data_IF_216623295209
#
_entry.id   IF_216623295209
#
_cell.length_a   1.000
_cell.length_b   1.000
_cell.length_c   1.000
_cell.angle_alpha   90.00
_cell.angle_beta   90.00
_cell.angle_gamma   90.00
#
_symmetry.space_group_name_H-M   'P 1'
#
loop_
_entity.id
_entity.type
_entity.pdbx_description
1 polymer ?
#
# COMPACT_ATOMS: atom_id res chain seq x y z
N UNK A 1 17.66 4.54 -10.79
CA UNK A 1 16.83 3.65 -11.17
C UNK A 1 15.61 3.53 -10.46
N UNK A 2 14.36 3.68 -11.22
CA UNK A 2 13.17 3.63 -10.69
C UNK A 2 12.62 2.49 -9.86
N UNK A 3 12.47 1.78 -8.84
CA UNK A 3 12.15 0.30 -8.47
C UNK A 3 10.44 0.69 -8.50
N UNK A 4 9.58 -0.53 -9.09
CA UNK A 4 8.29 -0.47 -9.02
C UNK A 4 7.92 -1.54 -8.35
N UNK A 5 6.63 -1.52 -7.75
CA UNK A 5 6.03 -3.00 -6.62
C UNK A 5 4.84 -2.58 -6.63
N UNK A 6 3.82 -3.95 -7.02
CA UNK A 6 2.62 -4.45 -7.02
C UNK A 6 1.99 -4.81 -6.30
N UNK A 7 1.52 -4.33 -5.42
CA UNK A 7 0.60 -4.97 -4.02
C UNK A 7 -1.06 -5.60 -4.37
N UNK A 8 -0.35 -7.13 -4.89
CA UNK A 8 -2.08 -7.70 -5.66
C UNK A 8 -2.85 -8.96 -4.44
N UNK A 9 -4.46 -8.22 -4.32
CA UNK A 9 -4.52 -10.13 -3.43
C UNK A 9 -6.10 -9.45 -3.92
N UNK A 10 -6.61 -10.64 -3.45
CA UNK A 10 -8.32 -10.09 -2.85
C UNK A 10 -8.58 -8.92 -1.75
N UNK A 11 -9.87 -8.50 -1.90
CA UNK A 11 -10.07 -7.76 -0.82
C UNK A 11 -10.39 -8.38 0.79
N UNK A 12 -9.61 -7.33 1.16
CA UNK A 12 -9.28 -7.44 3.12
C UNK A 12 -8.18 -8.29 3.31
N UNK A 13 -6.98 -8.54 2.05
CA UNK A 13 -5.77 -9.25 1.90
C UNK A 13 -4.58 -8.67 2.73
N UNK A 14 -4.89 -7.09 3.51
CA UNK A 14 -4.11 -6.14 3.98
C UNK A 14 -3.28 -5.75 3.10
N UNK A 15 -3.19 -5.46 2.21
CA UNK A 15 -2.44 -4.47 0.89
C UNK A 15 -2.15 -3.28 1.62
N UNK A 16 -3.55 -2.71 1.93
CA UNK A 16 -3.29 -1.24 2.20
C UNK A 16 -2.35 -1.27 3.95
N UNK A 17 -2.88 -1.95 4.70
CA UNK A 17 -2.41 -2.56 5.98
C UNK A 17 -0.42 -2.38 5.76
N UNK A 18 -0.14 -3.45 5.17
CA UNK A 18 0.98 -3.42 4.46
C UNK A 18 2.19 -2.58 3.88
N UNK A 19 1.19 -1.36 3.01
CA UNK A 19 1.66 -0.57 2.19
C UNK A 19 1.51 0.60 3.38
N UNK A 20 0.55 0.89 4.51
CA UNK A 20 0.77 1.36 5.59
C UNK A 20 1.96 1.42 6.38
N UNK A 21 2.27 0.45 6.98
CA UNK A 21 3.47 -0.09 7.61
C UNK A 21 4.65 0.13 7.42
N UNK A 22 4.84 -0.92 6.04
CA UNK A 22 6.03 -0.82 5.66
C UNK A 22 6.53 0.67 4.80
N UNK A 23 5.85 2.05 4.29
CA UNK A 23 6.19 2.92 3.45
C UNK A 23 5.23 3.82 4.53
N UNK A 24 4.54 4.53 4.84
CA UNK A 24 3.37 5.37 5.26
C UNK A 24 4.01 5.77 7.05
N UNK A 25 4.87 4.68 7.49
CA UNK A 25 5.23 5.11 9.04
C UNK A 25 3.88 4.83 9.69
N UNK A 26 2.91 4.13 9.23
CA UNK A 26 1.66 4.07 10.15
C UNK A 26 1.89 2.97 11.44
N UNK A 27 1.75 2.76 12.30
CA UNK A 27 1.75 1.81 13.58
C UNK A 27 0.88 0.84 13.24
N UNK A 28 1.05 -0.50 13.41
CA UNK A 28 0.22 -1.04 12.73
C UNK A 28 -1.10 -1.77 13.60
N UNK A 29 -1.37 -1.12 14.75
CA UNK A 29 -2.47 -0.47 15.71
C UNK A 29 -3.61 0.08 14.72
N UNK A 30 -3.10 1.10 14.16
CA UNK A 30 -3.56 2.50 13.83
C UNK A 30 -4.22 1.97 12.08
N UNK A 31 -3.92 0.97 11.43
CA UNK A 31 -4.59 0.51 10.37
C UNK A 31 -5.56 -0.55 10.80
N UNK A 32 -5.99 -0.61 12.02
CA UNK A 32 -7.57 -1.17 12.01
C UNK A 32 -8.79 0.11 11.42
N UNK A 33 -8.66 0.83 11.36
CA UNK A 33 -8.92 2.20 10.89
C UNK A 33 -8.93 2.53 9.21
N UNK A 34 -8.14 1.47 8.67
CA UNK A 34 -8.07 1.70 7.16
C UNK A 34 -9.54 1.07 6.64
N UNK A 35 -9.79 2.20 5.58
CA UNK A 35 -10.71 1.78 4.44
C UNK A 35 -10.66 1.18 3.57
N UNK A 36 -11.65 0.42 2.87
CA UNK A 36 -11.56 -0.82 2.20
C UNK A 36 -10.49 0.18 0.76
N UNK A 37 -9.58 0.31 -0.29
CA UNK A 37 -9.66 0.55 -1.21
C UNK A 37 -9.62 -0.19 -2.14
N UNK A 38 -10.89 0.36 -2.73
CA UNK A 38 -11.94 0.57 -3.77
C UNK A 38 -11.78 0.18 -5.13
N UNK A 39 -10.40 0.76 -5.61
CA UNK A 39 -9.77 1.18 -6.86
C UNK A 39 -8.07 0.32 -6.69
N UNK A 40 -7.76 0.90 -8.47
CA UNK A 40 -6.15 0.84 -7.86
C UNK A 40 -5.58 2.03 -7.93
N UNK A 41 -4.59 2.14 -6.81
CA UNK A 41 -4.25 3.32 -6.27
C UNK A 41 -2.59 3.07 -5.96
N UNK A 42 -2.04 4.35 -7.05
CA UNK A 42 -0.76 4.42 -7.22
C UNK A 42 -0.07 5.11 -6.04
N UNK A 43 1.17 4.78 -4.82
CA UNK A 43 1.23 5.86 -4.05
C UNK A 43 3.36 5.90 -4.49
N UNK A 44 3.59 7.01 -4.31
CA UNK A 44 4.82 7.30 -5.17
C UNK A 44 5.85 7.34 -3.32
N UNK A 45 6.71 6.93 -3.32
CA UNK A 45 7.28 7.10 -1.72
C UNK A 45 8.80 8.13 -1.91
N UNK A 46 8.79 9.05 -1.05
CA UNK A 46 9.92 10.04 -1.65
C UNK A 46 11.14 9.91 -1.63
N UNK A 47 11.67 8.77 -1.27
CA UNK A 47 13.08 8.52 -0.79
C UNK A 47 13.98 7.31 -1.46
N UNK A 48 13.38 6.70 -2.49
CA UNK A 48 13.87 5.77 -3.15
C UNK A 48 13.62 5.44 -4.85
N UNK A 49 12.58 6.54 -4.86
CA UNK A 49 11.75 6.49 -6.75
C UNK A 49 11.15 4.99 -6.85
N UNK A 50 10.78 4.80 -5.30
CA UNK A 50 9.78 3.53 -5.07
C UNK A 50 8.29 4.09 -5.55
N UNK A 51 7.69 3.45 -6.52
CA UNK A 51 6.11 3.32 -6.91
C UNK A 51 5.59 1.85 -6.99
N UNK A 52 4.42 2.17 -5.66
CA UNK A 52 3.90 1.19 -4.90
C UNK A 52 2.70 1.17 -5.71
N UNK A 53 2.12 0.22 -6.58
CA UNK A 53 0.44 0.30 -6.72
C UNK A 53 -0.25 -1.11 -5.83
N UNK A 54 -1.07 -0.17 -5.50
CA UNK A 54 -1.93 -1.11 -4.78
C UNK A 54 -3.63 -2.16 -5.33
N UNK A 55 -3.79 -3.14 -6.16
CA UNK A 55 -4.62 -3.63 -6.79
C UNK A 55 -5.51 -4.09 -5.89
N UNK A 56 -7.16 -4.03 -6.25
CA UNK A 56 -7.82 -4.79 -5.65
C UNK A 56 -8.29 -5.81 -6.96
N UNK A 57 -8.82 -7.21 -6.56
CA UNK A 57 -8.83 -8.01 -7.75
C UNK A 57 -10.23 -9.01 -6.78
#
# INVERSE_FOLDING_TARGET
MIIKISLVGLGGCGKTSLYSVAFAETKPEDTKKLSPTILYETRRHPFLGLQVGICFH
#
